data_IF_203895719617
#
_entry.id   IF_203895719617
#
_cell.length_a   1.000
_cell.length_b   1.000
_cell.length_c   1.000
_cell.angle_alpha   90.00
_cell.angle_beta   90.00
_cell.angle_gamma   90.00
#
_symmetry.space_group_name_H-M   'P 1'
#
loop_
_entity.id
_entity.type
_entity.pdbx_description
1 polymer ?
#
# COMPACT_ATOMS: atom_id res chain seq x y z
N UNK A 1 19.77 -7.07 -1.08
CA UNK A 1 19.37 -7.53 -2.38
C UNK A 1 17.73 -7.58 -2.64
N UNK A 2 17.54 -7.32 -4.09
CA UNK A 2 16.12 -7.03 -4.68
C UNK A 2 15.36 -7.85 -4.91
N UNK A 3 14.66 -9.17 -4.99
CA UNK A 3 14.22 -10.33 -5.50
C UNK A 3 13.72 -9.43 -6.77
N UNK A 4 13.14 -10.46 -7.91
CA UNK A 4 12.45 -10.27 -8.92
C UNK A 4 11.30 -9.85 -8.62
N UNK A 5 10.45 -10.54 -7.35
CA UNK A 5 9.21 -10.47 -6.63
C UNK A 5 9.44 -8.77 -6.47
N UNK A 6 10.36 -8.27 -5.44
CA UNK A 6 10.24 -7.21 -4.89
C UNK A 6 9.99 -5.88 -5.76
N UNK A 7 10.96 -6.39 -7.19
CA UNK A 7 11.03 -4.86 -7.96
C UNK A 7 9.44 -5.17 -8.70
N UNK A 8 8.56 -6.29 -9.20
CA UNK A 8 7.53 -6.49 -9.33
C UNK A 8 6.55 -5.77 -8.31
N UNK A 9 6.35 -6.16 -7.17
CA UNK A 9 5.63 -4.95 -6.27
C UNK A 9 6.15 -3.82 -6.21
N UNK A 10 7.52 -3.21 -6.34
CA UNK A 10 7.22 -1.60 -6.65
C UNK A 10 6.86 -0.94 -7.96
N UNK A 11 7.07 -2.16 -8.72
CA UNK A 11 6.21 -1.34 -9.98
C UNK A 11 4.90 -1.13 -10.24
N UNK A 12 4.50 -2.07 -9.65
CA UNK A 12 2.84 -2.07 -9.12
C UNK A 12 2.62 -0.85 -8.19
N UNK A 13 2.80 -0.97 -7.40
CA UNK A 13 2.21 0.59 -6.66
C UNK A 13 2.49 1.72 -6.76
N UNK A 14 3.86 1.85 -7.87
CA UNK A 14 4.24 3.31 -8.40
C UNK A 14 2.93 3.98 -9.03
N UNK A 15 2.12 2.70 -9.78
CA UNK A 15 0.97 2.72 -10.50
C UNK A 15 -0.09 3.80 -9.69
N UNK A 16 -0.43 2.96 -8.41
CA UNK A 16 -0.93 3.80 -7.68
C UNK A 16 -1.24 5.45 -6.88
N UNK A 17 -2.32 5.93 -7.60
CA UNK A 17 -2.14 7.63 -7.63
C UNK A 17 -2.16 8.06 -6.39
N UNK A 18 -1.76 9.68 -6.08
CA UNK A 18 -1.57 9.95 -5.15
C UNK A 18 -3.24 10.57 -4.99
N UNK A 19 -4.28 9.91 -3.73
CA UNK A 19 -5.32 10.28 -3.16
C UNK A 19 -6.12 8.82 -3.68
N UNK A 20 -5.25 7.72 -3.62
CA UNK A 20 -6.05 6.70 -3.36
C UNK A 20 -4.77 5.68 -2.97
N UNK A 21 -5.24 4.23 -2.79
CA UNK A 21 -4.70 3.57 -2.17
C UNK A 21 -4.94 2.11 -2.46
N UNK A 22 -4.28 0.97 -2.85
CA UNK A 22 -4.43 -0.52 -3.22
C UNK A 22 -4.51 -1.22 -1.85
N UNK A 23 -4.36 -2.45 -1.95
CA UNK A 23 -4.18 -3.20 -1.17
C UNK A 23 -3.31 -4.36 -1.31
N UNK A 24 -2.57 -5.32 0.10
CA UNK A 24 -1.59 -6.24 -0.16
C UNK A 24 -2.36 -7.08 -1.21
N UNK A 25 -3.36 -7.39 -0.94
CA UNK A 25 -4.37 -8.54 -1.51
C UNK A 25 -4.59 -7.94 -3.10
N UNK A 26 -5.08 -7.16 -3.31
CA UNK A 26 -5.05 -6.22 -4.79
C UNK A 26 -3.29 -6.17 -5.47
N UNK A 27 -2.31 -6.14 -4.96
CA UNK A 27 -0.81 -6.50 -5.49
C UNK A 27 -0.38 -8.02 -5.41
N UNK A 28 -1.38 -8.81 -4.81
CA UNK A 28 -0.74 -9.93 -4.92
C UNK A 28 -1.52 -10.77 -5.75
N UNK A 29 -2.82 -10.25 -5.78
CA UNK A 29 -3.67 -10.98 -7.26
C UNK A 29 -3.39 -10.33 -8.36
N UNK A 30 -3.01 -9.51 -8.48
CA UNK A 30 -2.23 -8.61 -9.87
C UNK A 30 -0.97 -9.80 -10.45
N UNK A 31 0.12 -10.08 -9.12
CA UNK A 31 0.75 -10.94 -9.50
C UNK A 31 0.72 -11.86 -9.83
N UNK A 32 -0.58 -12.82 -9.74
CA UNK A 32 -1.45 -14.09 -9.99
C UNK A 32 -1.02 -15.08 -8.86
N UNK A 33 -0.60 -14.61 -7.72
CA UNK A 33 -0.35 -15.51 -6.72
C UNK A 33 -1.61 -14.86 -5.38
N UNK A 34 -1.13 -15.41 -4.25
CA UNK A 34 -2.28 -14.75 -3.02
C UNK A 34 -0.90 -14.71 -2.28
N UNK A 35 0.46 -14.51 -2.35
CA UNK A 35 1.16 -13.90 -1.32
C UNK A 35 1.42 -12.99 -1.17
N UNK A 36 -0.14 -12.34 0.12
CA UNK A 36 -0.28 -10.85 0.01
C UNK A 36 0.74 -10.81 1.21
N UNK A 37 1.53 -11.33 2.69
CA UNK A 37 2.33 -11.42 2.88
C UNK A 37 3.82 -11.14 2.72
N UNK A 38 3.94 -11.92 1.25
CA UNK A 38 5.09 -11.68 1.01
C UNK A 38 5.70 -10.06 0.18
N UNK A 39 4.40 -9.54 -0.01
CA UNK A 39 4.22 -8.83 -0.61
C UNK A 39 4.61 -6.88 0.33
N UNK A 40 3.86 -7.68 1.84
CA UNK A 40 4.05 -7.18 2.93
C UNK A 40 5.64 -7.17 3.18
N UNK A 41 6.33 -7.90 3.22
CA UNK A 41 7.64 -8.23 3.10
C UNK A 41 8.62 -7.40 2.63
N UNK A 42 7.72 -7.23 1.27
CA UNK A 42 8.37 -6.53 0.08
C UNK A 42 8.49 -5.20 0.47
N UNK A 43 7.15 -4.56 0.98
CA UNK A 43 7.00 -3.24 1.25
C UNK A 43 7.82 -2.54 2.26
N UNK A 44 7.94 -3.86 3.33
CA UNK A 44 8.96 -3.09 4.65
C UNK A 44 10.15 -3.42 4.15
N UNK A 45 10.93 -3.74 2.86
CA UNK A 45 12.07 -3.62 2.80
C UNK A 45 12.57 -2.48 1.40
N UNK A 46 11.28 -1.43 1.61
CA UNK A 46 11.18 -0.60 0.31
C UNK A 46 12.35 0.68 0.57
N UNK A 47 13.66 0.58 -0.30
CA UNK A 47 14.02 1.71 0.36
C UNK A 47 14.57 2.70 -0.71
N UNK A 48 13.20 2.99 -1.50
CA UNK A 48 12.87 4.02 -2.12
C UNK A 48 11.82 5.15 -2.03
N UNK A 49 11.06 4.81 -0.52
CA UNK A 49 10.35 5.56 -0.32
C UNK A 49 10.51 7.03 -0.61
N UNK A 50 9.41 8.16 -0.84
CA UNK A 50 8.62 7.50 -0.91
C UNK A 50 8.07 7.46 -2.59
N UNK A 51 9.28 7.15 -3.19
CA UNK A 51 9.15 7.02 -4.68
C UNK A 51 7.98 5.69 -4.91
N UNK A 52 8.47 4.70 -4.54
CA UNK A 52 7.71 4.23 -4.29
C UNK A 52 6.85 4.02 -3.42
N UNK A 53 5.71 4.60 -3.53
CA UNK A 53 4.61 4.88 -2.03
C UNK A 53 3.86 4.02 -1.37
N UNK A 54 4.47 3.10 -0.74
CA UNK A 54 4.27 2.42 -0.72
C UNK A 54 3.42 2.11 1.02
N UNK A 55 3.12 3.89 1.45
CA UNK A 55 2.13 4.17 2.54
C UNK A 55 0.68 3.83 1.64
N UNK A 56 0.44 4.20 -0.07
CA UNK A 56 -0.42 3.60 -0.04
C UNK A 56 -0.88 2.40 -0.26
N UNK A 57 -0.20 1.64 0.28
CA UNK A 57 -0.68 -0.11 0.04
C UNK A 57 -1.68 0.16 1.41
N UNK A 58 -2.58 -0.39 1.54
CA UNK A 58 -3.70 -0.57 3.35
C UNK A 58 -4.25 -2.29 3.58
N UNK A 59 -4.41 -2.52 4.26
CA UNK A 59 -5.45 -3.74 4.33
C UNK A 59 -6.73 -4.08 3.79
N UNK A 60 -6.98 -5.15 3.36
CA UNK A 60 -8.47 -5.26 2.62
C UNK A 60 -9.52 -5.25 2.94
N UNK A 61 -9.20 -5.23 4.44
CA UNK A 61 -10.46 -4.14 5.10
C UNK A 61 -10.71 -2.74 5.47
N UNK A 62 -9.99 -1.97 4.36
CA UNK A 62 -9.78 -0.59 4.40
C UNK A 62 -8.87 0.20 5.96
N UNK A 63 -8.20 -1.10 6.56
CA UNK A 63 -7.54 -0.57 7.67
C UNK A 63 -5.99 -0.46 7.35
N UNK A 64 -5.51 1.03 8.03
CA UNK A 64 -4.18 1.46 7.33
C UNK A 64 -3.21 0.83 7.07
N UNK A 65 -3.15 0.03 8.49
CA UNK A 65 -2.14 -0.95 8.84
C UNK A 65 -0.82 -0.65 9.38
N UNK A 66 0.37 -1.35 9.13
CA UNK A 66 1.36 -0.34 10.17
C UNK A 66 2.57 0.20 8.31
N UNK A 67 3.43 0.68 8.77
CA UNK A 67 4.29 1.61 7.97
C UNK A 67 5.63 1.23 8.58
N UNK A 68 7.03 0.13 8.10
CA UNK A 68 7.96 0.38 8.67
C UNK A 68 8.22 -0.57 10.50
N UNK A 69 7.08 0.00 11.03
CA UNK A 69 6.92 -0.34 12.45
C UNK A 69 5.76 0.22 13.48
N UNK A 70 5.30 -0.10 14.29
CA UNK A 70 4.77 0.35 15.19
C UNK A 70 4.37 1.96 15.29
N UNK A 71 5.38 2.58 15.20
CA UNK A 71 5.49 3.87 15.30
C UNK A 71 4.99 4.59 14.00
N UNK A 72 5.48 3.91 12.77
CA UNK A 72 5.15 3.98 11.60
C UNK A 72 4.12 4.33 10.93
N UNK A 73 3.19 3.62 11.28
CA UNK A 73 1.33 4.16 11.40
C UNK A 73 1.48 5.33 11.49
N UNK A 74 1.81 5.99 12.23
CA UNK A 74 0.96 7.51 12.75
C UNK A 74 1.69 8.51 11.47
N UNK A 75 2.81 8.01 11.09
CA UNK A 75 3.51 8.35 9.52
C UNK A 75 2.90 7.99 8.34
N UNK A 76 2.22 7.08 7.99
CA UNK A 76 1.29 6.30 7.13
C UNK A 76 -0.11 6.85 7.18
N UNK A 77 -0.59 7.38 8.11
CA UNK A 77 -1.90 8.15 8.15
C UNK A 77 -1.77 9.72 8.15
N UNK A 78 -0.30 10.41 8.30
CA UNK A 78 -0.18 11.92 7.80
C UNK A 78 0.09 11.66 6.26
N UNK A 79 0.44 10.76 5.72
CA UNK A 79 0.74 10.78 4.28
C UNK A 79 -0.22 10.75 3.69
N UNK A 80 -1.15 9.69 3.87
CA UNK A 80 -2.41 9.70 3.53
C UNK A 80 -3.00 11.10 3.31
N UNK A 81 -3.45 11.44 4.63
CA UNK A 81 -4.12 12.78 4.72
C UNK A 81 -3.68 13.74 4.40
N UNK A 82 -2.24 14.08 3.41
CA UNK A 82 -2.05 15.21 2.91
C UNK A 82 -1.85 14.66 1.66
N UNK A 83 -2.76 13.65 1.37
CA UNK A 83 -3.10 13.12 -0.17
C UNK A 83 -4.66 13.20 -0.36
N UNK A 84 -5.16 13.83 0.94
CA UNK A 84 -6.71 14.04 0.72
C UNK A 84 -7.30 12.61 1.14
N UNK A 85 -6.98 11.67 1.75
CA UNK A 85 -7.78 10.67 2.21
C UNK A 85 -8.27 10.81 3.86
N UNK A 86 -9.31 10.55 3.86
CA UNK A 86 -9.70 11.20 5.18
C UNK A 86 -10.08 9.77 5.81
N UNK A 87 -9.45 9.31 7.20
CA UNK A 87 -9.03 8.04 7.99
C UNK A 87 -9.50 8.73 9.21
N UNK A 88 -10.35 7.86 9.79
CA UNK A 88 -11.26 7.67 11.22
C UNK A 88 -10.79 6.29 11.49
N UNK A 89 -10.87 6.28 12.75
CA UNK A 89 -10.24 5.34 13.65
C UNK A 89 -9.16 4.48 13.19
N UNK A 90 -8.67 4.49 12.81
CA UNK A 90 -7.49 4.12 11.42
C UNK A 90 -7.94 3.30 10.12
N UNK A 91 -9.09 3.75 9.68
CA UNK A 91 -9.76 3.27 8.78
C UNK A 91 -9.86 3.94 7.89
N UNK A 92 -9.58 3.77 6.32
CA UNK A 92 -9.67 4.63 5.14
C UNK A 92 -11.69 4.95 4.94
N UNK A 93 -12.05 6.52 5.35
CA UNK A 93 -13.13 6.67 4.83
C UNK A 93 -13.39 6.59 3.32
N UNK A 94 -14.65 6.26 2.86
CA UNK A 94 -15.00 5.79 1.45
C UNK A 94 -13.85 4.85 0.66
N UNK A 95 -13.73 3.92 1.74
CA UNK A 95 -12.70 2.90 0.84
C UNK A 95 -12.62 2.67 -0.48
N UNK A 96 -13.60 2.09 -0.85
CA UNK A 96 -14.44 1.37 -2.49
C UNK A 96 -14.24 2.62 -3.12
N UNK A 97 -14.28 3.85 -2.74
CA UNK A 97 -13.79 5.05 -3.94
C UNK A 97 -12.38 5.37 -3.92
N UNK A 98 -11.32 4.93 -3.02
CA UNK A 98 -10.35 5.02 -2.82
C UNK A 98 -9.29 3.99 -3.46
N UNK A 99 -10.04 3.05 -3.27
CA UNK A 99 -9.30 1.75 -3.80
C UNK A 99 -9.11 1.88 -5.43
N UNK A 100 -7.84 1.51 -5.77
CA UNK A 100 -7.19 1.49 -6.73
C UNK A 100 -6.92 0.13 -6.86
N UNK A 101 -7.22 -0.49 -8.19
CA UNK A 101 -7.07 -1.88 -9.18
C UNK A 101 -6.63 -1.91 -9.97
N UNK A 102 -5.59 -3.02 -10.07
CA UNK A 102 -4.44 -3.06 -11.42
C UNK A 102 -5.66 -3.60 -12.56
N UNK A 103 -5.49 -2.62 -13.49
CA UNK A 103 -6.50 -3.31 -14.30
C UNK A 103 -6.61 -4.55 -14.90
N UNK A 104 -7.09 -5.12 -15.47
CA UNK A 104 -7.46 -6.39 -16.37
C UNK A 104 -6.54 -6.57 -16.72
#
# INVERSE_FOLDING_TARGET
>A
MMTKFDVAVYELIKMVPSGMVTTYQEVALRLGNRAYRAVGTSLSKNPYAPKVPCHRVVKSDGRVGGYGGLKESEKKIEMLRNEGIEIEDGRIKDFERRLYKFGN
#
